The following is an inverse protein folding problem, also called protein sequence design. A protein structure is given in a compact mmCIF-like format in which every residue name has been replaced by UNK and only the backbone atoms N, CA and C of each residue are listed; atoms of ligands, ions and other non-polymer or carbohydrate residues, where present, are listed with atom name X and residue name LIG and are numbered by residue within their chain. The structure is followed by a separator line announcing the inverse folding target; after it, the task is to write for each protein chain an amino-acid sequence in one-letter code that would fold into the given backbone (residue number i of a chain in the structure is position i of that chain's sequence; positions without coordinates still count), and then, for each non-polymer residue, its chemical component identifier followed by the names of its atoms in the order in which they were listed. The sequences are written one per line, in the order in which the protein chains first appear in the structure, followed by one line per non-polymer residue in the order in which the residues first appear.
data_IF_722519623877
#
_entry.id   IF_722519623877
#
_cell.length_a   1.000
_cell.length_b   1.000
_cell.length_c   1.000
_cell.angle_alpha   90.00
_cell.angle_beta   90.00
_cell.angle_gamma   90.00
#
_symmetry.space_group_name_H-M   'P 1'
#
loop_
_entity.id
_entity.type
_entity.pdbx_description
1 polymer ?
#
# COMPACT_ATOMS: atom_id res chain seq x y z
N UNK A 1 -23.72 2.15 2.18
CA UNK A 1 -22.59 3.10 3.06
C UNK A 1 -21.05 2.08 3.24
N UNK A 2 -19.84 3.09 2.60
CA UNK A 2 -18.92 2.42 2.86
C UNK A 2 -17.73 3.42 3.12
N UNK A 3 -16.52 2.72 2.73
CA UNK A 3 -15.30 3.69 2.72
C UNK A 3 -14.93 3.41 1.45
N UNK A 4 -14.63 4.72 0.67
CA UNK A 4 -14.84 4.72 -0.99
C UNK A 4 -13.50 4.90 -0.90
N UNK A 5 -12.51 4.80 -2.32
CA UNK A 5 -11.31 5.44 -3.26
C UNK A 5 -12.13 6.47 -3.76
N UNK A 6 -12.18 8.03 -2.80
CA UNK A 6 -11.66 9.11 -3.48
C UNK A 6 -11.11 9.70 -4.94
N UNK A 7 -9.99 9.30 -4.23
CA UNK A 7 -9.15 9.44 -5.79
C UNK A 7 -7.33 8.75 -5.37
N UNK A 8 -6.90 8.72 -6.46
CA UNK A 8 -5.49 8.07 -6.53
C UNK A 8 -4.39 9.56 -7.02
N UNK A 9 -3.43 9.12 -6.24
CA UNK A 9 -1.75 9.91 -7.06
C UNK A 9 -1.19 9.03 -6.77
N UNK A 10 0.23 9.62 -7.84
CA UNK A 10 1.32 8.93 -8.04
C UNK A 10 2.83 9.87 -8.35
N UNK A 11 3.96 9.57 -8.05
CA UNK A 11 5.10 10.17 -8.36
C UNK A 11 6.29 9.26 -8.44
N UNK A 12 6.80 9.92 -9.40
CA UNK A 12 8.18 8.70 -10.26
C UNK A 12 9.15 9.98 -9.91
N UNK A 13 10.46 9.31 -10.67
CA UNK A 13 11.82 10.18 -10.56
C UNK A 13 12.15 11.56 -9.64
N UNK A 14 11.99 11.40 -8.75
CA UNK A 14 12.56 12.18 -7.05
C UNK A 14 13.83 11.47 -6.92
N UNK A 15 14.56 12.64 -6.04
CA UNK A 15 15.80 11.87 -5.02
C UNK A 15 15.63 11.64 -4.01
N UNK A 16 14.11 11.34 -3.64
CA UNK A 16 13.95 11.56 -1.85
C UNK A 16 12.80 10.42 -1.62
N UNK A 17 12.98 9.47 -1.17
CA UNK A 17 11.67 8.78 -0.71
C UNK A 17 10.38 9.83 -0.01
N UNK A 18 11.03 10.62 0.81
CA UNK A 18 9.54 11.89 1.46
C UNK A 18 9.28 12.69 0.38
N UNK A 19 10.14 13.14 -0.80
CA UNK A 19 9.31 14.01 -1.65
C UNK A 19 9.05 12.67 -2.69
N UNK A 20 9.11 12.08 -3.07
CA UNK A 20 8.54 11.20 -3.90
C UNK A 20 6.93 10.76 -3.31
N UNK A 21 6.99 10.79 -1.99
CA UNK A 21 5.72 9.88 -0.95
C UNK A 21 4.45 10.98 -0.97
N UNK A 22 5.50 12.45 -0.58
CA UNK A 22 4.59 13.41 -0.40
C UNK A 22 4.17 14.42 -1.72
N UNK A 23 5.13 14.16 -3.10
CA UNK A 23 4.16 14.40 -4.42
C UNK A 23 2.82 13.84 -4.59
N UNK A 24 3.32 11.96 -4.89
CA UNK A 24 1.72 11.45 -4.84
C UNK A 24 0.70 11.84 -4.07
N UNK A 25 1.00 12.02 -2.92
CA UNK A 25 -0.12 12.45 -1.70
C UNK A 25 -0.70 13.85 -2.20
N UNK A 26 0.19 15.24 -2.24
CA UNK A 26 -0.29 16.13 -3.48
C UNK A 26 -1.03 15.96 -4.62
N UNK A 27 -0.91 14.80 -5.56
CA UNK A 27 -1.40 14.62 -6.38
C UNK A 27 -2.71 14.08 -6.06
N UNK A 28 -2.62 13.17 -5.60
CA UNK A 28 -3.89 12.57 -5.24
C UNK A 28 -4.99 13.71 -4.76
N UNK A 29 -4.74 14.64 -3.78
CA UNK A 29 -5.46 15.40 -3.18
C UNK A 29 -6.12 16.70 -4.09
N UNK A 30 -4.74 16.67 -5.22
CA UNK A 30 -5.57 17.85 -5.88
C UNK A 30 -6.40 17.66 -7.00
N UNK A 31 -6.16 16.18 -7.35
CA UNK A 31 -7.28 15.50 -8.31
C UNK A 31 -8.38 15.18 -7.19
N UNK A 32 -8.38 15.02 -6.45
CA UNK A 32 -9.78 14.89 -5.17
C UNK A 32 -10.44 16.31 -5.19
N UNK A 33 -10.02 17.59 -5.99
CA UNK A 33 -10.33 18.60 -5.54
C UNK A 33 -10.57 19.20 -4.50
N UNK A 34 -9.85 19.10 -3.02
CA UNK A 34 -9.84 18.91 -1.81
C UNK A 34 -8.29 19.78 -1.77
N UNK A 35 -8.74 20.56 -0.72
CA UNK A 35 -7.78 21.27 -0.04
C UNK A 35 -6.73 20.74 0.91
N UNK A 36 -5.58 20.75 0.72
CA UNK A 36 -4.98 19.93 1.72
C UNK A 36 -4.84 19.78 3.52
N UNK A 37 -5.45 20.90 3.92
CA UNK A 37 -5.85 21.02 5.42
C UNK A 37 -6.85 20.24 5.48
N UNK A 38 -7.89 20.21 4.68
CA UNK A 38 -9.31 19.00 5.14
C UNK A 38 -8.46 17.48 5.18
N UNK A 39 -7.52 17.54 5.08
CA UNK A 39 -6.89 15.45 5.39
C UNK A 39 -6.57 15.70 6.66
N UNK A 40 -7.79 14.65 7.75
CA UNK A 40 -7.87 14.54 9.04
C UNK A 40 -6.82 13.73 9.21
N UNK A 41 -6.44 12.32 8.29
CA UNK A 41 -5.49 11.81 8.51
C UNK A 41 -4.34 11.16 8.12
N UNK A 42 -3.17 10.94 7.76
CA UNK A 42 -2.25 10.17 6.83
C UNK A 42 -1.44 9.48 7.23
N UNK A 43 -2.10 8.15 7.13
CA UNK A 43 -1.22 6.99 7.55
C UNK A 43 0.25 6.62 5.97
N UNK A 44 1.26 6.45 6.79
CA UNK A 44 2.52 5.85 5.86
C UNK A 44 2.45 4.36 6.09
N UNK A 45 2.76 3.65 4.55
CA UNK A 45 3.01 2.50 4.62
C UNK A 45 4.01 1.94 4.33
N UNK A 46 4.79 2.80 3.36
CA UNK A 46 6.39 2.58 3.03
C UNK A 46 7.45 2.38 4.33
N UNK A 47 8.28 1.89 3.30
CA UNK A 47 9.19 0.93 5.01
C UNK A 47 11.05 1.46 4.84
N UNK A 48 11.11 1.63 3.20
CA UNK A 48 12.84 2.15 2.70
C UNK A 48 12.76 3.61 2.56
N UNK A 49 13.24 4.32 3.63
CA UNK A 49 13.25 5.55 3.18
C UNK A 49 15.19 5.80 3.39
N UNK A 50 15.17 7.00 3.05
CA UNK A 50 16.17 8.34 2.94
C UNK A 50 17.30 7.82 4.19
N UNK A 51 18.44 7.28 3.74
CA UNK A 51 19.30 7.22 5.39
C UNK A 51 18.78 6.33 6.23
N UNK A 52 18.09 5.58 6.19
CA UNK A 52 17.15 4.53 7.15
C UNK A 52 16.88 5.52 7.55
N UNK A 53 16.24 6.23 7.82
CA UNK A 53 15.42 7.33 8.61
C UNK A 53 14.54 6.60 9.30
N UNK A 54 14.27 6.18 10.66
CA UNK A 54 12.65 5.32 11.19
C UNK A 54 12.51 6.44 12.18
N UNK A 55 13.54 7.19 12.63
CA UNK A 55 13.46 8.20 13.97
C UNK A 55 13.46 9.79 13.44
N UNK A 56 13.04 10.98 13.53
CA UNK A 56 11.25 10.47 13.51
C UNK A 56 10.67 9.77 12.69
N UNK A 57 9.60 9.46 13.15
CA UNK A 57 8.63 8.61 12.24
C UNK A 57 8.57 9.33 11.19
N UNK A 58 8.10 8.76 9.82
CA UNK A 58 8.14 8.87 8.39
C UNK A 58 7.28 9.66 8.22
N UNK A 59 5.72 9.73 8.48
CA UNK A 59 4.49 10.03 8.40
C UNK A 59 4.38 11.83 8.82
N UNK A 60 5.08 12.33 10.07
CA UNK A 60 5.12 13.59 9.85
C UNK A 60 6.02 14.12 9.38
N UNK A 61 6.89 13.16 9.06
CA UNK A 61 7.91 14.09 7.39
C UNK A 61 7.44 14.64 6.34
N UNK A 62 6.67 13.43 5.84
CA UNK A 62 5.96 13.31 4.98
C UNK A 62 4.78 14.30 4.93
N UNK A 63 4.10 14.53 5.61
CA UNK A 63 3.24 15.67 6.60
C UNK A 63 3.90 16.99 6.13
N UNK A 64 4.63 17.10 6.73
CA UNK A 64 5.66 18.45 6.55
C UNK A 64 6.19 19.01 5.13
N UNK A 65 6.90 17.96 4.47
CA UNK A 65 7.17 17.97 3.23
C UNK A 65 6.04 18.31 2.30
N UNK A 66 4.45 17.65 2.24
CA UNK A 66 3.38 18.32 2.11
C UNK A 66 2.64 19.16 2.13
N UNK A 67 3.23 20.49 3.52
CA UNK A 67 3.11 21.81 4.18
C UNK A 67 1.97 21.48 4.66
N UNK A 68 1.29 20.43 5.56
CA UNK A 68 0.21 20.40 5.93
C UNK A 68 0.65 20.88 7.42
N UNK A 69 0.22 21.52 8.26
CA UNK A 69 0.23 21.51 9.81
C UNK A 69 1.69 22.47 9.92
N UNK A 70 1.52 23.40 8.51
CA UNK A 70 2.68 24.51 8.69
C UNK A 70 3.15 24.95 9.94
N UNK A 71 2.15 25.42 11.07
CA UNK A 71 2.67 26.29 12.06
C UNK A 71 2.02 26.18 13.46
N UNK A 72 2.02 25.21 14.08
CA UNK A 72 1.16 25.26 15.43
C UNK A 72 0.76 26.89 16.18
N UNK A 73 1.41 27.49 15.85
CA UNK A 73 0.90 28.95 17.14
C UNK A 73 -0.37 29.46 15.86
N UNK A 74 -0.40 29.22 14.28
CA UNK A 74 -1.32 29.90 13.65
C UNK A 74 -2.97 28.86 14.12
N UNK A 75 -3.96 29.63 14.17
CA UNK A 75 -5.00 29.29 14.83
C UNK A 75 -5.53 27.98 13.77
N UNK A 76 -5.03 26.98 13.13
CA UNK A 76 -5.85 26.24 12.54
C UNK A 76 -6.68 25.50 13.02
N UNK A 77 -8.17 25.02 13.09
CA UNK A 77 -8.88 24.52 13.83
C UNK A 77 -8.66 22.58 13.50
N UNK A 78 -8.19 22.82 12.46
CA UNK A 78 -8.05 20.63 12.03
C UNK A 78 -6.28 20.74 12.29
N UNK A 79 -6.46 19.81 12.89
CA UNK A 79 -4.67 19.50 12.39
C UNK A 79 -4.88 17.89 11.75
N UNK A 80 -4.12 17.60 11.00
CA UNK A 80 -3.96 16.14 10.15
C UNK A 80 -3.25 15.30 11.67
N UNK A 81 -3.86 14.30 11.95
CA UNK A 81 -3.05 12.89 12.40
C UNK A 81 -2.40 12.15 11.67
N UNK A 82 -1.49 12.02 12.02
CA UNK A 82 -0.56 11.14 11.36
C UNK A 82 0.44 9.67 12.16
N UNK A 83 0.30 8.90 11.43
CA UNK A 83 1.45 7.81 11.89
C UNK A 83 1.99 6.59 10.51
N UNK A 84 2.90 6.03 11.04
CA UNK A 84 3.33 4.96 10.36
C UNK A 84 2.80 3.13 10.78
N UNK A 85 2.53 2.70 9.55
CA UNK A 85 1.61 1.72 9.86
C UNK A 85 2.67 0.53 8.89
N UNK A 86 3.59 -0.30 9.07
CA UNK A 86 4.15 -1.09 8.44
C UNK A 86 4.01 -2.74 8.72
N UNK A 87 3.96 -3.44 7.48
CA UNK A 87 3.26 -4.66 7.14
C UNK A 87 4.03 -5.39 6.04
N UNK A 88 5.13 -4.84 5.10
CA UNK A 88 5.59 -5.42 3.90
C UNK A 88 4.56 -5.06 3.30
N UNK A 89 4.32 -5.28 1.95
CA UNK A 89 3.34 -5.30 1.14
C UNK A 89 2.16 -5.39 1.20
N UNK A 90 1.50 -6.09 2.49
CA UNK A 90 0.58 -5.38 3.46
C UNK A 90 -0.04 -4.10 3.99
N UNK A 91 0.82 -3.77 3.79
CA UNK A 91 0.96 -2.60 5.32
C UNK A 91 0.10 -1.30 4.53
N UNK A 92 -0.84 -1.51 3.15
CA UNK A 92 -1.11 -0.99 2.42
C UNK A 92 -3.13 -1.52 3.15
N UNK A 93 -3.10 -2.98 3.17
CA UNK A 93 -4.63 -3.22 3.45
C UNK A 93 -5.05 -3.09 5.22
N UNK A 94 -3.69 -3.04 5.69
CA UNK A 94 -3.98 -2.83 7.05
C UNK A 94 -4.26 -1.28 7.48
N UNK A 95 -3.84 -0.58 6.09
CA UNK A 95 -4.31 1.15 7.02
C UNK A 95 -5.39 1.11 6.18
N UNK A 96 -6.05 0.72 4.74
CA UNK A 96 -7.31 0.81 4.68
C UNK A 96 -7.97 0.29 5.78
N UNK A 97 -8.20 -0.60 6.27
CA UNK A 97 -9.17 -1.52 7.42
C UNK A 97 -9.11 -0.57 8.61
N UNK A 98 -7.94 0.04 9.00
CA UNK A 98 -7.35 1.08 9.54
C UNK A 98 -8.17 2.40 9.32
N UNK A 99 -7.81 3.23 8.10
CA UNK A 99 -9.00 4.33 7.66
C UNK A 99 -10.58 4.09 7.39
N UNK A 100 -11.06 2.27 7.44
CA UNK A 100 -12.53 2.50 6.90
C UNK A 100 -12.72 2.18 8.63
N UNK A 101 -12.18 2.05 10.12
CA UNK A 101 -12.10 2.19 11.07
C UNK A 101 -13.09 3.36 11.68
N UNK A 102 -12.07 4.25 10.78
CA UNK A 102 -11.99 5.93 11.05
C UNK A 102 -12.84 6.75 11.00
N UNK A 103 -12.70 6.18 9.64
CA UNK A 103 -14.14 6.48 8.64
C UNK A 103 -15.51 6.17 9.33
N UNK A 104 -16.34 5.19 9.36
CA UNK A 104 -17.22 4.34 10.15
C UNK A 104 -17.97 4.98 11.14
N UNK A 105 -16.89 5.32 12.36
CA UNK A 105 -16.84 6.11 13.53
C UNK A 105 -17.13 7.90 13.32
N UNK A 106 -16.51 8.07 12.23
CA UNK A 106 -16.51 9.54 12.37
C UNK A 106 -15.74 10.31 12.83
N UNK A 107 -14.85 10.18 13.33
CA UNK A 107 -13.29 10.45 13.91
C UNK A 107 -12.63 11.23 12.78
N UNK A 108 -12.45 10.76 11.62
CA UNK A 108 -12.32 11.30 10.20
C UNK A 108 -13.34 11.44 9.35
N UNK A 109 -13.04 12.56 8.51
CA UNK A 109 -13.78 12.36 7.06
C UNK A 109 -13.24 12.06 6.07
N UNK A 110 -11.62 12.30 5.93
CA UNK A 110 -10.88 12.22 4.91
C UNK A 110 -9.46 10.91 5.52
N UNK A 111 -9.12 9.89 5.07
CA UNK A 111 -8.01 9.04 5.05
C UNK A 111 -6.81 9.13 3.88
N UNK A 112 -5.66 9.82 3.97
CA UNK A 112 -4.93 9.81 2.78
C UNK A 112 -3.93 9.02 3.60
N UNK A 113 -3.78 7.61 2.36
CA UNK A 113 -3.00 6.68 2.79
C UNK A 113 -1.46 6.92 1.57
N UNK A 114 -0.23 7.51 1.70
CA UNK A 114 1.03 7.38 1.46
C UNK A 114 2.01 6.17 1.41
N UNK A 115 2.45 5.37 0.14
CA UNK A 115 3.12 4.63 -0.22
C UNK A 115 4.40 4.86 -0.78
N UNK A 116 5.82 4.82 -0.61
CA UNK A 116 6.89 4.98 -1.21
C UNK A 116 8.35 4.38 -0.50
N UNK A 117 8.98 3.26 -1.57
CA UNK A 117 10.42 2.42 -1.32
C UNK A 117 11.68 2.74 -1.88
N UNK A 118 12.14 3.43 -1.12
CA UNK A 118 13.56 3.95 -2.05
C UNK A 118 15.21 3.44 -1.36
N UNK A 119 16.05 2.98 -1.79
CA UNK A 119 16.91 2.63 -1.48
C UNK A 119 17.56 3.62 -0.51
N UNK A 120 18.34 3.14 0.64
CA UNK A 120 18.60 4.13 1.80
C UNK A 120 19.69 5.77 1.34
N UNK A 121 20.61 4.94 0.42
CA UNK A 121 21.43 6.13 -0.64
C UNK A 121 20.78 6.79 -1.19
N UNK A 122 19.75 6.84 -1.83
CA UNK A 122 18.77 7.78 -2.52
C UNK A 122 19.55 6.98 -3.94
N UNK A 123 20.24 5.96 -4.58
CA UNK A 123 20.35 5.85 -5.40
C UNK A 123 19.86 4.51 -5.99
N UNK A 124 20.00 4.50 -7.26
CA UNK A 124 19.50 2.78 -7.52
C UNK A 124 21.02 2.11 -7.29
N UNK A 125 20.58 0.49 -6.55
CA UNK A 125 21.16 -0.56 -6.38
C UNK A 125 20.82 -1.74 -6.80
N UNK A 126 21.79 -2.87 -7.31
CA UNK A 126 21.56 -4.24 -8.09
C UNK A 126 20.68 -4.55 -6.80
N UNK A 127 21.00 -4.81 -5.80
CA UNK A 127 21.13 -5.33 -4.15
C UNK A 127 19.67 -5.12 -3.79
N UNK A 128 19.14 -4.10 -4.14
CA UNK A 128 17.81 -3.45 -3.93
C UNK A 128 16.71 -3.25 -5.01
N UNK A 129 15.47 -4.45 -4.58
CA UNK A 129 15.39 -5.14 -5.62
C UNK A 129 13.44 -4.36 -6.13
N UNK A 130 13.15 -3.18 -5.10
CA UNK A 130 12.58 -2.19 -5.59
C UNK A 130 12.49 -1.41 -6.55
N UNK A 131 11.70 -0.39 -7.61
CA UNK A 131 11.94 0.48 -8.15
C UNK A 131 11.43 1.54 -7.13
N UNK A 132 11.62 2.73 -7.44
CA UNK A 132 10.77 3.90 -6.36
C UNK A 132 9.91 4.63 -7.16
N UNK A 133 9.09 4.10 -6.89
CA UNK A 133 7.57 5.18 -7.12
C UNK A 133 7.19 5.46 -5.58
N UNK A 134 6.13 6.43 -6.00
CA UNK A 134 5.53 7.44 -4.42
C UNK A 134 4.09 6.74 -5.02
N UNK A 135 2.70 6.00 -4.45
CA UNK A 135 1.48 5.81 -4.63
C UNK A 135 1.31 6.84 -3.36
N UNK A 136 -0.56 7.06 -3.36
CA UNK A 136 -1.81 7.62 -2.55
C UNK A 136 -3.03 7.22 -3.11
N UNK A 137 -3.82 7.04 -2.18
CA UNK A 137 -5.04 6.59 -2.19
C UNK A 137 -5.97 7.65 -0.81
N UNK A 138 -6.40 8.24 -1.73
CA UNK A 138 -7.78 9.13 -0.52
C UNK A 138 -9.25 8.35 -0.67
N UNK A 139 -9.43 8.59 0.88
CA UNK A 139 -10.81 7.45 0.90
C UNK A 139 -11.41 8.60 2.05
N UNK A 140 -13.03 8.71 1.86
CA UNK A 140 -13.51 9.28 2.30
C UNK A 140 -14.71 8.73 2.70
N UNK A 141 -15.72 8.44 3.11
CA UNK A 141 -17.04 7.51 3.79
C UNK A 141 -18.52 8.09 3.29
N UNK A 142 -19.15 7.12 2.04
CA UNK A 142 -20.02 7.63 1.72
C UNK A 142 -20.96 7.55 2.74
N UNK A 143 -22.10 8.17 2.16
CA UNK A 143 -23.08 7.93 3.62
C UNK A 143 -24.80 7.59 3.17
N UNK A 144 -24.81 7.69 1.33
CA UNK A 144 -25.58 7.84 0.28
C UNK A 144 -25.80 6.36 0.00
N UNK A 145 -24.75 6.26 -0.78
CA UNK A 145 -24.71 5.28 -1.71
C UNK A 145 -24.80 3.85 -0.64
N UNK A 146 -25.88 2.81 -0.82
CA UNK A 146 -26.09 1.12 -0.20
C UNK A 146 -25.09 0.44 -1.20
N UNK A 147 -24.45 0.07 -0.31
CA UNK A 147 -23.41 -1.02 -0.76
C UNK A 147 -21.78 -0.76 -1.80
N UNK A 148 -21.91 0.86 -1.46
CA UNK A 148 -20.02 0.58 -2.23
C UNK A 148 -19.14 0.61 -1.48
N UNK A 149 -17.75 0.40 -1.68
CA UNK A 149 -16.78 0.83 -0.92
C UNK A 149 -16.26 -0.59 -0.29
N UNK A 150 -15.26 -0.62 0.62
CA UNK A 150 -14.60 -1.57 1.12
C UNK A 150 -15.42 -1.99 1.97
N UNK A 151 -15.09 -3.84 1.65
CA UNK A 151 -16.15 -4.84 2.86
C UNK A 151 -15.46 -6.19 2.78
N UNK A 152 -15.49 -7.35 3.52
CA UNK A 152 -14.85 -8.46 3.91
C UNK A 152 -13.70 -8.43 3.86
N UNK A 153 -12.47 -7.74 4.86
CA UNK A 153 -11.09 -7.90 5.13
C UNK A 153 -10.93 -9.31 5.80
N UNK A 154 -9.86 -9.67 5.74
CA UNK A 154 -9.27 -11.03 5.83
C UNK A 154 -8.02 -10.66 5.72
N UNK A 155 -7.87 -11.56 6.80
CA UNK A 155 -5.94 -11.59 6.89
C UNK A 155 -5.61 -12.83 7.55
N UNK A 156 -4.45 -13.26 7.04
CA UNK A 156 -4.03 -14.81 7.85
C UNK A 156 -2.20 -14.64 8.08
N UNK A 157 -1.99 -14.82 9.22
CA UNK A 157 -0.23 -15.30 9.26
C UNK A 157 -0.19 -16.37 9.56
N UNK A 158 1.21 -16.65 9.21
CA UNK A 158 1.85 -18.23 9.21
C UNK A 158 2.62 -17.95 10.84
N UNK A 159 2.07 -19.20 11.12
CA UNK A 159 2.88 -19.78 12.60
C UNK A 159 3.77 -20.07 12.47
N UNK A 160 4.31 -20.33 10.88
CA UNK A 160 5.81 -21.17 10.86
C UNK A 160 6.91 -19.84 11.28
N UNK A 161 8.05 -19.89 12.00
CA UNK A 161 9.60 -18.93 12.27
C UNK A 161 10.36 -18.70 10.89
N UNK A 162 10.06 -20.05 10.14
CA UNK A 162 11.06 -19.58 9.07
C UNK A 162 10.63 -19.31 8.03
N UNK A 163 10.80 -18.04 7.89
CA UNK A 163 10.00 -17.34 7.36
C UNK A 163 10.74 -16.71 5.49
N UNK A 164 12.21 -17.44 5.53
CA UNK A 164 12.70 -17.58 4.39
C UNK A 164 12.98 -16.21 3.69
N UNK A 165 12.76 -14.94 4.51
CA UNK A 165 13.22 -13.45 3.95
C UNK A 165 13.92 -12.98 5.06
N UNK A 166 14.24 -12.15 4.87
CA UNK A 166 15.02 -10.73 5.71
C UNK A 166 15.46 -10.06 4.96
N UNK A 167 14.86 -8.49 5.88
CA UNK A 167 15.26 -7.43 5.44
C UNK A 167 15.18 -6.35 6.74
N UNK A 168 16.03 -5.45 7.16
CA UNK A 168 16.49 -4.46 7.66
C UNK A 168 18.12 -3.62 7.81
N UNK A 169 18.33 -2.98 8.44
CA UNK A 169 19.27 -1.94 8.92
C UNK A 169 20.25 -2.63 9.92
N UNK A 170 21.17 -3.40 9.49
CA UNK A 170 22.37 -3.96 10.29
C UNK A 170 22.69 -3.15 11.06
N UNK A 171 22.34 -2.91 12.27
CA UNK A 171 23.15 -2.03 13.20
C UNK A 171 24.40 -2.26 13.64
N UNK A 172 25.18 -3.54 13.79
CA UNK A 172 25.94 -3.57 14.26
C UNK A 172 27.65 -3.28 12.88
N UNK A 173 26.96 -2.99 11.77
CA UNK A 173 27.52 -2.99 10.88
C UNK A 173 27.58 -1.22 10.63
N UNK A 174 27.00 -0.48 11.47
CA UNK A 174 26.74 0.95 11.53
C UNK A 174 27.81 1.39 12.29
N UNK A 175 28.57 0.66 13.44
CA UNK A 175 29.41 0.68 14.41
C UNK A 175 30.56 0.62 13.78
N UNK A 176 30.77 -0.22 12.53
CA UNK A 176 31.87 -0.45 11.42
C UNK A 176 31.92 0.97 10.29
N UNK A 177 31.09 1.23 9.71
CA UNK A 177 30.57 1.63 8.89
C UNK A 177 30.49 3.56 9.18
N UNK A 178 29.93 3.71 10.55
CA UNK A 178 29.78 4.92 10.68
C UNK A 178 27.96 5.32 10.56
N UNK A 179 27.28 6.06 11.56
CA UNK A 179 26.21 5.75 11.50
C UNK A 179 25.44 6.23 10.16
N UNK A 180 26.20 7.25 9.19
CA UNK A 180 26.09 7.73 7.92
C UNK A 180 26.33 6.65 6.99
N UNK A 181 25.89 5.33 7.79
CA UNK A 181 26.46 4.72 6.13
C UNK A 181 25.10 4.53 5.72
N UNK A 182 25.64 4.69 4.76
CA UNK A 182 23.57 4.48 3.48
C UNK A 182 23.38 3.28 3.04
N UNK A 183 24.66 2.23 3.59
CA UNK A 183 24.20 1.09 3.07
C UNK A 183 24.10 0.04 3.64
N UNK A 184 23.17 0.31 3.95
CA UNK A 184 23.30 -0.59 5.81
C UNK A 184 22.34 -1.71 5.36
N UNK A 185 21.10 -1.48 4.25
CA UNK A 185 19.73 -2.19 4.19
C UNK A 185 20.62 -3.42 4.01
N UNK A 186 20.18 -4.63 4.57
CA UNK A 186 19.99 -5.67 4.08
C UNK A 186 19.14 -6.44 3.27
N UNK A 187 19.09 -7.36 2.39
CA UNK A 187 18.13 -8.28 1.96
C UNK A 187 18.61 -9.16 1.72
N UNK A 188 17.67 -10.51 2.20
CA UNK A 188 18.20 -11.75 2.01
C UNK A 188 17.50 -12.46 2.06
N UNK A 189 16.89 -13.58 0.61
CA UNK A 189 15.65 -13.86 0.34
C UNK A 189 16.13 -15.70 0.04
N UNK A 190 15.69 -16.75 0.58
CA UNK A 190 15.64 -18.05 0.35
C UNK A 190 15.17 -18.75 -1.07
N UNK A 191 15.55 -19.51 -1.83
CA UNK A 191 15.34 -19.70 -2.88
C UNK A 191 13.54 -20.46 -3.30
N UNK A 192 13.12 -20.77 -2.09
CA UNK A 192 11.94 -21.34 -2.01
C UNK A 192 10.94 -20.48 -1.72
N UNK A 193 11.64 -18.86 -0.91
CA UNK A 193 10.51 -18.28 -0.11
C UNK A 193 9.52 -17.58 -1.46
N UNK A 194 9.48 -17.24 -2.67
CA UNK A 194 8.18 -16.64 -3.41
C UNK A 194 7.81 -17.84 -3.69
N UNK A 195 8.01 -19.19 -3.78
CA UNK A 195 6.85 -20.37 -3.75
C UNK A 195 6.22 -20.56 -2.70
N UNK A 196 7.17 -20.40 -1.52
CA UNK A 196 6.38 -20.60 -0.45
C UNK A 196 5.49 -19.53 0.30
N UNK A 197 5.58 -18.88 -0.59
CA UNK A 197 4.42 -17.29 -0.08
C UNK A 197 3.36 -17.34 -1.06
N UNK A 198 3.71 -17.39 -2.29
CA UNK A 198 3.02 -17.97 -3.23
C UNK A 198 1.50 -19.28 -2.61
N UNK A 199 2.07 -20.21 -2.26
CA UNK A 199 0.98 -21.27 -1.78
C UNK A 199 0.42 -21.08 -0.87
N UNK A 200 1.30 -20.29 0.49
CA UNK A 200 0.14 -19.88 2.02
C UNK A 200 -0.73 -18.62 1.33
N UNK A 201 -0.50 -17.78 0.05
CA UNK A 201 -1.19 -16.89 -0.54
C UNK A 201 -2.30 -17.28 -1.08
N UNK A 202 -2.47 -18.59 -2.19
CA UNK A 202 -3.37 -19.83 -2.54
C UNK A 202 -4.21 -20.14 -1.68
N UNK A 203 -3.65 -20.75 -0.71
CA UNK A 203 -4.60 -21.33 0.48
C UNK A 203 -5.59 -20.41 1.15
N UNK A 204 -5.01 -18.96 2.22
CA UNK A 204 -5.50 -17.72 2.10
C UNK A 204 -6.55 -17.75 1.39
N UNK A 205 -6.47 -17.69 0.34
CA UNK A 205 -7.54 -17.24 -1.17
C UNK A 205 -8.98 -17.86 -1.14
N UNK A 206 -8.58 -19.18 -1.32
CA UNK A 206 -9.38 -20.45 -1.09
C UNK A 206 -10.14 -20.81 -0.21
N UNK A 207 -9.77 -19.72 0.96
CA UNK A 207 -10.35 -19.87 2.51
C UNK A 207 -11.45 -18.40 2.50
N UNK A 208 -10.81 -17.66 2.10
CA UNK A 208 -11.34 -16.21 1.80
C UNK A 208 -12.50 -16.33 1.48
N UNK A 209 -12.68 -16.43 0.02
CA UNK A 209 -13.71 -16.51 -1.02
C UNK A 209 -14.68 -16.70 -0.32
N UNK A 210 -14.75 -18.21 -0.28
CA UNK A 210 -16.28 -18.33 0.17
C UNK A 210 -16.74 -17.74 1.70
N UNK A 211 -16.01 -17.82 2.35
CA UNK A 211 -16.40 -16.83 3.70
C UNK A 211 -17.23 -15.03 3.26
N UNK A 212 -16.25 -14.70 2.02
CA UNK A 212 -16.76 -13.44 1.64
C UNK A 212 -18.23 -13.47 0.84
N UNK A 213 -18.63 -14.92 1.00
CA UNK A 213 -19.83 -15.40 0.27
C UNK A 213 -19.52 -14.80 -1.44
N UNK A 214 -18.21 -15.12 -2.28
CA UNK A 214 -18.01 -14.62 -3.26
C UNK A 214 -17.53 -16.18 -4.39
N UNK A 215 -17.68 -15.97 -5.43
CA UNK A 215 -17.33 -17.14 -6.17
C UNK A 215 -16.17 -15.86 -7.46
N UNK A 216 -15.25 -16.91 -7.92
CA UNK A 216 -14.29 -16.52 -9.17
C UNK A 216 -15.39 -15.30 -9.95
N UNK A 217 -16.29 -15.86 -10.52
CA UNK A 217 -17.07 -15.50 -11.22
C UNK A 217 -17.82 -13.45 -11.09
N UNK A 218 -17.65 -13.92 -10.24
CA UNK A 218 -18.40 -12.81 -9.30
C UNK A 218 -17.38 -11.57 -9.22
N UNK A 219 -15.95 -11.82 -9.63
CA UNK A 219 -14.59 -10.88 -9.31
C UNK A 219 -13.96 -10.14 -11.02
N UNK A 220 -14.50 -8.96 -10.87
CA UNK A 220 -14.29 -8.03 -12.20
C UNK A 220 -12.73 -7.53 -12.62
N UNK A 221 -12.29 -7.33 -11.20
CA UNK A 221 -11.11 -6.54 -11.00
C UNK A 221 -9.87 -7.79 -10.20
N UNK A 222 -8.79 -7.98 -10.72
CA UNK A 222 -8.11 -8.46 -9.51
C UNK A 222 -6.86 -7.30 -9.54
N UNK A 223 -6.94 -7.10 -7.90
CA UNK A 223 -5.28 -5.96 -7.89
C UNK A 223 -4.43 -6.69 -6.85
N UNK A 224 -3.34 -6.85 -7.48
CA UNK A 224 -2.38 -7.85 -6.42
C UNK A 224 -1.22 -7.43 -5.92
N UNK A 225 -0.57 -7.13 -4.79
CA UNK A 225 0.70 -6.75 -4.46
C UNK A 225 1.89 -7.33 -5.25
N UNK A 226 3.02 -7.00 -5.70
CA UNK A 226 4.11 -7.09 -6.48
C UNK A 226 5.34 -7.85 -5.41
N UNK A 227 5.48 -8.19 -4.23
CA UNK A 227 6.13 -9.20 -3.82
C UNK A 227 7.00 -10.04 -4.28
N UNK A 228 6.26 -10.39 -5.17
CA UNK A 228 6.98 -11.70 -6.02
C UNK A 228 6.44 -11.30 -7.39
N UNK A 229 7.17 -11.21 -8.26
CA UNK A 229 6.68 -10.92 -9.60
C UNK A 229 5.60 -12.22 -10.30
N UNK A 230 4.17 -11.79 -10.79
CA UNK A 230 2.84 -12.00 -11.52
C UNK A 230 2.21 -12.77 -10.81
N UNK A 231 2.37 -12.09 -9.50
CA UNK A 231 1.19 -12.82 -8.44
C UNK A 231 0.27 -12.61 -8.96
N UNK A 232 -0.37 -11.53 -9.30
CA UNK A 232 -2.27 -11.68 -9.88
C UNK A 232 -2.26 -12.34 -10.37
N UNK A 233 -1.40 -12.55 -11.91
CA UNK A 233 -1.54 -13.80 -12.97
C UNK A 233 -1.95 -15.29 -12.37
N UNK A 234 -1.13 -15.52 -11.78
CA UNK A 234 -0.91 -16.63 -11.33
C UNK A 234 -2.62 -17.24 -10.11
N UNK A 235 -2.71 -15.90 -9.46
CA UNK A 235 -3.83 -15.88 -8.71
C UNK A 235 -5.13 -15.99 -9.56
N UNK A 236 -5.03 -15.76 -10.50
CA UNK A 236 -6.17 -15.73 -11.50
C UNK A 236 -6.27 -16.88 -12.06
N UNK A 237 -5.19 -17.65 -12.52
CA UNK A 237 -5.53 -19.20 -13.09
C UNK A 237 -5.50 -19.96 -11.91
N UNK A 238 -4.87 -20.31 -11.04
CA UNK A 238 -4.82 -21.05 -10.09
C UNK A 238 -6.20 -20.90 -8.53
N UNK A 239 -7.23 -20.32 -9.02
CA UNK A 239 -8.40 -20.00 -8.22
C UNK A 239 -9.28 -19.45 -9.52
N UNK A 240 -9.33 -20.09 -10.86
CA UNK A 240 -9.81 -20.26 -11.77
C UNK A 240 -11.25 -19.63 -11.83
N UNK A 241 -10.43 -17.62 -12.06
CA UNK A 241 -11.20 -16.90 -12.38
C UNK A 241 -11.11 -16.81 -14.26
N UNK A 242 -12.49 -16.34 -14.29
CA UNK A 242 -12.69 -16.49 -16.04
C UNK A 242 -12.78 -15.37 -16.80
N UNK A 243 -12.50 -15.39 -17.88
CA UNK A 243 -12.12 -14.40 -19.12
C UNK A 243 -12.87 -13.05 -18.57
N UNK A 244 -13.81 -12.42 -18.40
CA UNK A 244 -14.59 -11.64 -17.37
C UNK A 244 -13.77 -10.74 -16.53
N UNK A 245 -13.10 -11.36 -15.73
CA UNK A 245 -11.54 -11.01 -14.78
C UNK A 245 -10.92 -10.25 -15.40
N UNK A 246 -10.50 -8.84 -15.14
CA UNK A 246 -9.16 -8.29 -15.25
C UNK A 246 -8.41 -8.19 -14.13
N UNK A 247 -7.20 -8.44 -14.79
CA UNK A 247 -6.10 -8.62 -13.38
C UNK A 247 -5.57 -7.30 -13.83
N UNK A 248 -5.17 -6.17 -13.22
CA UNK A 248 -4.43 -5.17 -12.95
C UNK A 248 -2.85 -5.98 -12.46
N UNK A 249 -1.55 -5.48 -13.59
CA UNK A 249 -0.56 -5.24 -13.44
C UNK A 249 0.36 -4.43 -13.79
N UNK A 250 1.45 -3.65 -12.75
CA UNK A 250 2.04 -2.49 -12.78
C UNK A 250 3.71 -2.93 -13.01
N UNK A 251 4.10 -4.16 -13.24
CA UNK A 251 5.51 -4.87 -13.30
C UNK A 251 6.02 -4.48 -14.28
N UNK A 252 5.03 -4.69 -15.65
CA UNK A 252 5.42 -4.11 -16.92
C UNK A 252 5.90 -2.74 -16.70
N UNK A 253 5.40 -1.69 -16.59
CA UNK A 253 5.38 -0.27 -16.78
C UNK A 253 6.28 0.11 -15.51
N UNK A 254 6.36 -0.33 -14.48
CA UNK A 254 6.97 -0.02 -13.28
C UNK A 254 7.63 -0.29 -12.40
N UNK A 255 7.83 -2.04 -12.67
CA UNK A 255 8.55 -2.68 -12.32
C UNK A 255 8.08 -3.00 -10.36
N UNK A 256 8.83 -3.79 -9.88
CA UNK A 256 8.55 -4.01 -8.15
C UNK A 256 8.43 -3.27 -7.51
N UNK A 257 7.56 -2.63 -7.31
CA UNK A 257 7.43 -1.03 -6.41
C UNK A 257 6.94 -1.70 -5.03
N UNK A 258 6.95 -2.73 -4.46
CA UNK A 258 7.04 -3.05 -3.03
C UNK A 258 5.64 -2.57 -2.07
N UNK A 259 5.53 -1.98 -1.24
CA UNK A 259 4.76 -1.20 -0.49
C UNK A 259 3.43 -0.67 -1.39
N UNK A 260 4.02 0.29 -2.80
CA UNK A 260 3.26 1.01 -3.62
C UNK A 260 2.75 0.42 -4.12
N UNK A 261 2.52 -1.43 -5.14
CA UNK A 261 1.94 -2.10 -5.43
C UNK A 261 0.36 -1.78 -5.60
N UNK A 262 -0.06 -1.70 -4.27
CA UNK A 262 -1.26 -2.30 -4.59
C UNK A 262 -2.34 -0.73 -4.43
N UNK A 263 -1.20 0.52 -4.01
CA UNK A 263 -1.96 1.91 -4.45
C UNK A 263 -1.69 2.04 -5.49
N UNK A 264 -0.64 1.73 -6.41
CA UNK A 264 -0.40 2.13 -8.07
C UNK A 264 -1.72 1.19 -9.07
N UNK A 265 -1.29 0.03 -8.41
CA UNK A 265 -2.70 -0.71 -9.00
C UNK A 265 -3.70 -0.08 -9.03
N UNK A 266 -4.27 0.19 -7.79
CA UNK A 266 -5.65 1.03 -7.58
C UNK A 266 -5.59 2.46 -8.63
N UNK A 267 -4.45 3.38 -8.70
CA UNK A 267 -4.06 4.29 -9.80
C UNK A 267 -4.54 4.03 -10.98
N UNK A 268 -3.68 2.87 -11.86
CA UNK A 268 -4.01 2.32 -13.02
C UNK A 268 -5.13 1.85 -13.26
N UNK A 269 -6.09 1.39 -12.26
CA UNK A 269 -7.49 1.13 -12.52
C UNK A 269 -8.49 2.05 -12.45
N UNK A 270 -7.98 3.19 -11.85
CA UNK A 270 -9.06 4.24 -12.09
C UNK A 270 -8.37 5.29 -13.20
N UNK A 271 -7.08 5.35 -13.62
CA UNK A 271 -6.78 5.82 -14.22
C UNK A 271 -7.85 5.71 -16.01
N UNK A 272 -7.85 4.10 -15.82
CA UNK A 272 -8.39 3.66 -17.33
C UNK A 272 -9.86 3.82 -17.12
N UNK A 273 -10.21 4.61 -16.26
CA UNK A 273 -11.94 4.54 -16.20
C UNK A 273 -12.41 4.33 -15.16
N UNK A 274 -11.78 3.83 -14.38
CA UNK A 274 -12.07 2.86 -12.44
C UNK A 274 -13.45 1.28 -12.89
N UNK A 275 -13.80 0.91 -11.91
CA UNK A 275 -14.53 0.08 -12.16
C UNK A 275 -16.06 0.87 -11.98
N UNK A 276 -16.88 0.24 -12.86
CA UNK A 276 -18.27 0.75 -13.37
C UNK A 276 -19.38 0.17 -11.57
N UNK A 277 -20.32 0.94 -11.42
CA UNK A 277 -21.71 0.91 -10.38
C UNK A 277 -21.58 -0.77 -10.31
N UNK A 278 -21.56 -1.32 -9.03
CA UNK A 278 -21.27 -2.80 -8.98
C UNK A 278 -20.40 -3.49 -9.67
N UNK A 279 -19.59 -3.13 -10.05
CA UNK A 279 -18.46 -3.94 -10.32
C UNK A 279 -17.59 -4.28 -8.86
N UNK A 280 -17.16 -5.56 -8.47
CA UNK A 280 -16.42 -5.89 -7.75
C UNK A 280 -14.81 -6.11 -8.06
N UNK A 281 -13.82 -5.64 -6.99
CA UNK A 281 -12.78 -5.31 -7.18
C UNK A 281 -12.29 -6.38 -5.99
N UNK A 282 -11.52 -7.18 -6.49
CA UNK A 282 -10.65 -8.31 -5.41
C UNK A 282 -9.21 -7.84 -5.01
N UNK A 283 -9.17 -7.26 -4.17
CA UNK A 283 -7.62 -7.04 -3.33
C UNK A 283 -7.30 -8.20 -2.52
N UNK A 284 -5.52 -8.37 -3.34
CA UNK A 284 -5.21 -9.12 -2.63
C UNK A 284 -3.64 -8.71 -2.84
N UNK A 285 -2.87 -9.24 -1.33
CA UNK A 285 -1.77 -8.83 -0.74
C UNK A 285 -0.89 -9.64 -0.19
N UNK A 286 0.73 -9.69 -0.34
CA UNK A 286 0.89 -11.04 0.70
C UNK A 286 2.48 -10.71 0.60
N UNK A 287 2.90 -10.59 2.04
CA UNK A 287 3.80 -10.13 2.84
C UNK A 287 5.26 -10.76 3.63
N UNK A 288 6.56 -10.61 3.83
CA UNK A 288 7.73 -11.53 4.15
C UNK A 288 7.22 -12.18 5.68
N UNK A 289 6.03 -11.46 6.34
CA UNK A 289 5.81 -12.37 7.41
C UNK A 289 4.96 -13.46 7.41
N UNK A 290 5.27 -14.46 6.15
CA UNK A 290 4.03 -14.90 5.52
C UNK A 290 2.86 -14.10 5.98
N UNK A 291 2.60 -13.49 5.37
CA UNK A 291 1.22 -12.80 5.56
C UNK A 291 0.55 -12.56 4.11
N UNK A 292 -0.98 -12.97 4.63
CA UNK A 292 -1.96 -12.59 3.37
C UNK A 292 -2.83 -11.76 3.92
N UNK A 293 -3.10 -10.72 3.20
CA UNK A 293 -4.24 -9.74 2.63
C UNK A 293 -5.56 -10.11 1.99
N UNK A 294 -6.96 -9.77 2.20
CA UNK A 294 -7.81 -9.47 1.10
C UNK A 294 -8.73 -9.15 1.66
N UNK A 295 -9.44 -8.03 0.71
CA UNK A 295 -10.50 -7.05 0.55
C UNK A 295 -11.20 -6.67 -0.52
N UNK A 296 -12.50 -7.00 -0.40
CA UNK A 296 -13.55 -6.04 -1.56
C UNK A 296 -13.81 -4.88 -1.62
N UNK A 297 -13.03 -4.53 -2.87
CA UNK A 297 -14.47 -3.01 -2.97
C UNK A 297 -15.42 -3.40 -3.81
N UNK A 298 -16.52 -2.60 -3.51
CA UNK A 298 -17.52 -2.83 -4.36
C UNK A 298 -17.72 -1.53 -5.28
N UNK A 299 -17.48 -0.99 -6.61
CA UNK A 299 -17.87 0.78 -7.36
C UNK A 299 -19.75 1.13 -6.61
#
# INVERSE_FOLDING_TARGET
MGTIITATGIAENTLSSFEMTAQAGLACVEKAGMDPSDIDLLINVGIAHDENTMEPAMAPLILKKMGLNPDPIRQHTNFTMCFDLYNDACGFMHAVQTADAFLQTGEARSVLIVSGDMHPSMARKDEFPYEPVGAAVLLTYDRQQEASGFTHFGFRTSANHDRGFVAGANLLVANERGVMGKDLIEISQQPDFADNLYEFMLQSARGYLPQAGLGPDQIKFLVASQHISNLGRRLYDDLGFNNGTRVITVDDQYGITHTASLPLGLHVLWEEGGPQKNDTVLLASAGAGLTSFYAVYTA
#
